data_IF_767752098154
#
_entry.id   IF_767752098154
#
_cell.length_a   1.000
_cell.length_b   1.000
_cell.length_c   1.000
_cell.angle_alpha   90.00
_cell.angle_beta   90.00
_cell.angle_gamma   90.00
#
_symmetry.space_group_name_H-M   'P 1'
#
loop_
_entity.id
_entity.type
_entity.pdbx_description
1 polymer ?
#
# COMPACT_ATOMS: atom_id res chain seq x y z
N UNK A 1 4.74 -8.11 2.77
CA UNK A 1 4.88 -8.85 1.59
C UNK A 1 5.50 -8.28 0.27
N UNK A 2 6.20 -8.73 -0.80
CA UNK A 2 6.36 -7.74 -1.69
C UNK A 2 5.77 -8.88 -3.26
N UNK A 3 5.41 -8.28 -4.12
CA UNK A 3 4.75 -8.97 -4.90
C UNK A 3 5.40 -8.41 -6.11
N UNK A 4 6.20 -8.78 -6.70
CA UNK A 4 7.34 -8.11 -7.72
C UNK A 4 6.78 -8.65 -9.31
N UNK A 5 6.61 -7.43 -10.55
CA UNK A 5 6.43 -7.84 -11.49
C UNK A 5 8.15 -8.02 -12.49
N UNK A 6 7.99 -9.16 -13.50
CA UNK A 6 8.89 -8.54 -14.18
C UNK A 6 8.95 -7.47 -14.99
N UNK A 7 10.02 -6.80 -14.84
CA UNK A 7 10.34 -5.65 -15.29
C UNK A 7 10.00 -4.84 -16.48
N UNK A 8 9.40 -5.96 -17.50
CA UNK A 8 9.03 -5.51 -19.01
C UNK A 8 7.87 -4.84 -18.61
N UNK A 9 7.01 -4.98 -17.90
CA UNK A 9 5.32 -4.56 -17.49
C UNK A 9 5.33 -3.75 -16.21
N UNK A 10 4.45 -2.81 -15.82
CA UNK A 10 4.33 -1.95 -15.07
C UNK A 10 2.55 -2.32 -14.34
N UNK A 11 2.50 -2.04 -13.45
CA UNK A 11 1.19 -2.19 -12.82
C UNK A 11 0.55 -1.05 -12.86
N UNK A 12 -0.52 -0.78 -13.19
CA UNK A 12 -1.24 0.44 -13.94
C UNK A 12 -2.54 0.84 -13.20
N UNK A 13 -2.79 -0.32 -12.02
CA UNK A 13 -4.10 0.04 -11.19
C UNK A 13 -3.58 -1.46 -9.83
N UNK A 14 -3.81 -1.09 -8.68
CA UNK A 14 -3.98 -2.04 -7.86
C UNK A 14 -5.03 -1.90 -7.24
N UNK A 15 -6.06 -2.94 -6.62
CA UNK A 15 -7.24 -2.58 -6.07
C UNK A 15 -7.36 -3.61 -4.92
N UNK A 16 -7.41 -3.52 -3.62
CA UNK A 16 -7.65 -4.73 -2.52
C UNK A 16 -8.97 -4.12 -1.66
N UNK A 17 -9.08 -5.27 -0.09
CA UNK A 17 -9.87 -4.84 0.36
C UNK A 17 -8.83 -5.12 1.92
N UNK A 18 -9.37 -4.39 2.84
CA UNK A 18 -9.10 -5.16 4.43
C UNK A 18 -9.70 -4.62 5.25
N UNK A 19 -9.63 -5.21 6.44
CA UNK A 19 -10.89 -4.64 7.41
C UNK A 19 -9.70 -3.97 8.44
N UNK A 20 -10.68 -2.90 9.56
CA UNK A 20 -9.44 -2.29 10.13
C UNK A 20 -9.73 -3.05 11.46
N UNK A 21 -8.22 -3.24 12.02
CA UNK A 21 -8.22 -4.23 13.21
C UNK A 21 -8.48 -3.83 14.06
N UNK A 22 -8.41 -4.65 15.55
CA UNK A 22 -8.43 -4.15 16.93
C UNK A 22 -6.87 -3.29 16.72
N UNK A 23 -7.53 -2.45 18.21
CA UNK A 23 -6.16 -1.17 18.08
C UNK A 23 -5.34 -2.03 19.09
N UNK A 24 -3.85 -1.69 18.58
CA UNK A 24 -2.66 -2.18 19.28
C UNK A 24 -2.23 -1.72 20.98
N UNK A 25 -1.59 -1.52 21.07
CA UNK A 25 -1.36 -0.26 22.62
C UNK A 25 -0.96 0.84 22.31
N UNK A 26 -1.15 1.32 23.19
CA UNK A 26 -0.58 2.94 22.93
C UNK A 26 0.94 3.30 22.98
N UNK A 27 1.77 2.49 22.27
CA UNK A 27 3.06 2.56 22.40
C UNK A 27 3.32 2.92 21.18
N UNK A 28 4.74 3.97 20.41
CA UNK A 28 5.18 4.03 18.83
C UNK A 28 3.90 4.41 18.28
N UNK A 29 4.44 4.03 16.73
CA UNK A 29 3.14 4.08 15.51
C UNK A 29 3.15 3.32 14.99
N UNK A 30 2.26 2.49 14.85
CA UNK A 30 1.36 1.44 13.80
C UNK A 30 0.77 1.93 12.52
N UNK A 31 1.85 1.22 11.22
CA UNK A 31 1.16 1.62 10.13
C UNK A 31 0.79 0.59 9.17
N UNK A 32 0.11 0.48 9.26
CA UNK A 32 -0.71 -0.81 8.31
C UNK A 32 -0.96 -0.50 6.64
N UNK A 33 -0.52 -1.01 5.62
CA UNK A 33 -0.79 -0.67 4.47
C UNK A 33 -0.65 -1.52 3.16
N UNK A 34 -1.49 -1.13 1.82
CA UNK A 34 -0.47 -1.99 0.66
C UNK A 34 -0.16 -0.47 -0.09
N UNK A 35 0.76 -0.95 -1.02
CA UNK A 35 1.71 0.21 -1.45
C UNK A 35 2.02 -0.37 -2.49
N UNK A 36 2.59 0.67 -3.92
CA UNK A 36 3.54 0.46 -4.89
C UNK A 36 4.58 1.14 -4.42
N UNK A 37 5.51 0.46 -5.28
CA UNK A 37 7.03 1.23 -5.27
C UNK A 37 7.93 0.70 -6.77
N UNK A 38 9.04 1.52 -7.30
CA UNK A 38 9.50 1.28 -8.86
C UNK A 38 9.94 0.20 -8.36
N UNK A 39 10.57 -0.55 -9.31
CA UNK A 39 11.27 -1.55 -9.51
C UNK A 39 12.57 -1.64 -10.25
N UNK A 40 14.16 -1.80 -9.86
CA UNK A 40 15.09 -1.55 -10.60
C UNK A 40 14.74 -1.94 -11.96
N UNK A 41 15.14 -1.08 -13.34
CA UNK A 41 15.11 -1.59 -14.62
C UNK A 41 13.45 -1.49 -15.20
N UNK A 42 12.58 -0.95 -14.15
CA UNK A 42 11.19 -1.08 -14.74
C UNK A 42 11.45 0.93 -15.62
N UNK A 43 10.36 1.28 -16.24
CA UNK A 43 9.91 2.62 -17.11
C UNK A 43 10.03 3.33 -16.56
N UNK A 44 11.08 4.45 -16.67
CA UNK A 44 11.34 5.86 -16.24
C UNK A 44 11.96 5.28 -14.80
N UNK A 45 12.08 4.62 -14.21
CA UNK A 45 12.65 3.91 -12.79
C UNK A 45 12.80 5.12 -11.64
N UNK A 46 13.24 5.81 -12.21
CA UNK A 46 13.79 7.09 -10.57
C UNK A 46 13.54 8.49 -11.15
N UNK A 47 12.93 9.14 -11.66
CA UNK A 47 12.63 10.34 -12.16
C UNK A 47 12.49 11.29 -10.62
N UNK A 48 11.85 10.37 -9.69
CA UNK A 48 11.36 11.48 -8.69
C UNK A 48 11.90 10.68 -7.39
N UNK A 49 12.94 9.87 -7.39
CA UNK A 49 13.08 8.86 -6.00
C UNK A 49 11.68 7.33 -5.96
N UNK A 50 12.52 6.67 -4.90
CA UNK A 50 12.20 5.96 -4.70
C UNK A 50 10.93 5.46 -3.51
N UNK A 51 10.03 6.36 -3.69
CA UNK A 51 8.95 6.70 -3.15
C UNK A 51 8.14 5.52 -3.56
N UNK A 52 6.90 5.50 -2.21
CA UNK A 52 5.95 4.87 -1.94
C UNK A 52 4.86 5.18 -1.98
N UNK A 53 4.00 4.70 -2.91
CA UNK A 53 2.49 5.68 -2.80
C UNK A 53 1.82 4.55 -1.95
N UNK A 54 1.24 4.82 -1.11
CA UNK A 54 0.66 4.06 0.47
C UNK A 54 -0.39 4.66 0.93
N UNK A 55 -1.87 4.06 1.00
CA UNK A 55 -2.71 4.74 1.90
C UNK A 55 -2.55 3.91 3.12
N UNK A 56 -2.44 4.95 4.15
CA UNK A 56 -1.60 4.07 5.59
C UNK A 56 -2.68 4.33 6.56
N UNK A 57 -3.31 3.31 6.99
CA UNK A 57 -3.75 3.09 8.00
C UNK A 57 -2.96 3.00 9.24
N UNK A 58 -3.23 4.55 10.28
CA UNK A 58 -2.32 4.76 11.22
C UNK A 58 -2.88 4.78 12.75
N UNK A 59 -2.54 4.59 13.77
CA UNK A 59 -2.51 4.37 15.29
C UNK A 59 -1.25 5.16 16.02
N UNK A 60 -1.10 6.45 15.96
CA UNK A 60 -0.55 7.18 16.13
C UNK A 60 0.30 8.18 16.00
N UNK A 61 0.96 8.70 16.06
CA UNK A 61 1.82 10.08 15.12
C UNK A 61 2.48 9.79 14.18
N UNK A 62 2.28 10.72 12.61
CA UNK A 62 2.47 10.40 11.64
C UNK A 62 3.27 11.65 10.87
N UNK A 63 4.04 11.19 9.87
CA UNK A 63 4.45 12.96 9.53
C UNK A 63 3.58 13.18 7.96
N UNK A 64 2.71 12.46 7.63
CA UNK A 64 1.57 13.07 7.07
C UNK A 64 0.68 14.41 7.03
N UNK A 65 1.13 15.19 6.15
CA UNK A 65 0.53 16.80 6.55
C UNK A 65 -0.92 16.92 6.12
N UNK A 66 -1.62 16.23 7.03
CA UNK A 66 -3.22 16.00 7.00
C UNK A 66 -3.63 16.19 8.74
N UNK A 67 -5.20 16.79 8.42
CA UNK A 67 -5.52 16.75 9.74
C UNK A 67 -5.50 14.94 10.75
N UNK A 68 -4.70 15.17 11.79
CA UNK A 68 -4.93 13.80 12.36
C UNK A 68 -5.69 14.11 13.80
N UNK A 69 -6.49 12.98 14.41
CA UNK A 69 -7.06 12.93 15.69
C UNK A 69 -6.39 12.81 16.46
N UNK A 70 -6.61 13.16 17.64
CA UNK A 70 -5.47 13.41 18.85
C UNK A 70 -4.80 11.98 18.84
N UNK A 71 -3.90 11.34 19.11
CA UNK A 71 -2.30 10.60 19.66
C UNK A 71 -3.22 9.57 19.97
N UNK A 72 -3.62 8.06 19.56
CA UNK A 72 -3.72 7.29 20.25
C UNK A 72 -5.77 7.20 20.19
N UNK A 73 -6.29 7.96 19.96
CA UNK A 73 -7.83 8.20 20.36
C UNK A 73 -8.82 7.27 19.63
N UNK A 74 -8.23 6.97 17.91
CA UNK A 74 -8.71 6.64 16.99
C UNK A 74 -7.94 5.68 16.08
N UNK A 75 -8.35 5.05 14.70
CA UNK A 75 -7.37 4.61 13.98
C UNK A 75 -7.59 5.88 12.88
N UNK A 76 -6.73 6.12 11.87
CA UNK A 76 -7.08 7.04 10.82
C UNK A 76 -6.53 6.69 9.34
N UNK A 77 -6.78 6.69 8.70
CA UNK A 77 -6.51 6.55 7.08
C UNK A 77 -6.51 7.77 6.05
N UNK A 78 -5.17 7.64 5.54
CA UNK A 78 -4.89 8.93 3.91
C UNK A 78 -3.70 8.12 3.35
N UNK A 79 -4.61 8.73 1.92
CA UNK A 79 -3.52 8.55 1.08
C UNK A 79 -2.25 9.07 0.74
N UNK A 80 -0.71 8.45 1.22
CA UNK A 80 0.20 9.02 1.42
C UNK A 80 1.31 8.84 0.53
N UNK A 81 1.85 9.52 -0.18
CA UNK A 81 3.45 9.06 -0.94
C UNK A 81 4.56 9.78 -0.29
N UNK A 82 5.19 8.29 0.43
CA UNK A 82 6.50 8.67 1.45
C UNK A 82 7.78 8.70 0.39
N UNK A 83 8.70 9.53 0.90
CA UNK A 83 10.37 9.37 -0.06
C UNK A 83 11.28 9.90 0.40
N UNK A 84 12.36 9.01 0.98
CA UNK A 84 13.33 9.46 1.96
C UNK A 84 14.82 9.59 0.43
N UNK A 85 13.98 10.36 -0.09
CA UNK A 85 14.96 10.65 -1.38
C UNK A 85 15.32 12.54 -0.98
N UNK A 86 16.07 13.01 -2.08
CA UNK A 86 16.53 14.36 -1.65
C UNK A 86 15.81 15.13 -2.96
N UNK A 87 14.99 14.93 -4.14
CA UNK A 87 14.22 15.43 -4.65
C UNK A 87 12.96 16.89 -3.91
N UNK A 88 13.39 17.80 -3.53
CA UNK A 88 12.56 18.69 -2.62
C UNK A 88 11.13 18.79 -3.26
N UNK A 89 10.38 18.59 -4.11
CA UNK A 89 8.76 17.85 -4.30
C UNK A 89 8.33 16.65 -4.14
N UNK A 90 9.42 15.64 -4.34
CA UNK A 90 9.16 14.51 -4.21
C UNK A 90 9.50 13.99 -2.43
N UNK A 91 10.38 14.69 -1.60
CA UNK A 91 10.97 13.87 -0.51
C UNK A 91 10.46 14.28 0.64
N UNK A 92 10.02 13.55 1.74
CA UNK A 92 9.46 13.42 2.79
C UNK A 92 8.07 12.45 2.79
N UNK A 93 6.62 13.28 3.48
CA UNK A 93 5.48 12.90 3.78
C UNK A 93 4.51 13.42 2.59
N UNK A 94 4.01 13.00 1.81
CA UNK A 94 2.98 13.66 0.95
C UNK A 94 1.38 13.04 1.62
N UNK A 95 0.81 13.53 1.40
CA UNK A 95 -0.70 12.85 1.61
C UNK A 95 -2.06 13.71 1.22
N UNK A 96 -3.09 12.87 1.18
CA UNK A 96 -4.72 13.58 1.07
C UNK A 96 -5.09 13.89 2.40
N UNK A 97 -6.40 13.80 2.56
CA UNK A 97 -7.83 14.37 3.47
C UNK A 97 -7.34 12.81 4.07
N UNK A 98 -7.82 12.80 5.88
CA UNK A 98 -7.76 11.77 6.22
C UNK A 98 -8.93 11.14 6.92
N UNK A 99 -9.42 10.36 6.97
CA UNK A 99 -10.88 10.25 7.46
C UNK A 99 -10.33 9.09 8.75
N UNK A 100 -11.50 8.73 9.66
CA UNK A 100 -11.46 8.20 11.36
C UNK A 100 -12.47 6.67 11.25
N UNK A 101 -11.83 5.86 10.30
CA UNK A 101 -12.85 4.14 10.12
C UNK A 101 -12.93 3.81 11.59
N UNK A 102 -13.58 2.63 12.09
CA UNK A 102 -14.18 1.89 13.23
C UNK A 102 -13.29 0.63 12.95
N UNK A 103 -13.22 0.35 14.11
CA UNK A 103 -12.64 -1.11 14.42
C UNK A 103 -13.62 -2.16 13.41
N UNK A 104 -13.30 -3.02 12.77
CA UNK A 104 -14.40 -3.76 12.03
C UNK A 104 -14.80 -3.59 10.58
N UNK A 105 -14.22 -2.25 10.07
CA UNK A 105 -14.64 -1.01 8.96
C UNK A 105 -14.19 -1.98 8.08
N UNK A 106 -14.61 -2.34 7.09
CA UNK A 106 -14.09 -3.39 5.69
C UNK A 106 -13.57 -1.48 4.80
N UNK A 107 -12.44 -1.42 4.34
CA UNK A 107 -11.96 -0.64 3.73
C UNK A 107 -11.25 -0.80 2.16
N UNK A 108 -11.85 -0.45 1.44
CA UNK A 108 -11.28 -0.66 0.00
C UNK A 108 -10.42 0.44 -0.63
N UNK A 109 -9.17 -0.35 -1.05
CA UNK A 109 -8.33 0.60 -1.38
C UNK A 109 -8.20 0.44 -2.95
N UNK A 110 -8.19 1.85 -3.71
CA UNK A 110 -7.81 1.85 -5.19
C UNK A 110 -6.52 2.84 -5.62
N UNK A 111 -6.02 2.10 -6.16
CA UNK A 111 -4.80 2.83 -6.92
C UNK A 111 -4.99 3.33 -8.37
N UNK A 112 -4.74 3.66 -8.71
CA UNK A 112 -5.11 4.04 -10.54
C UNK A 112 -4.23 5.13 -11.14
N UNK A 113 -3.48 4.84 -12.20
CA UNK A 113 -2.71 5.11 -13.20
C UNK A 113 -3.46 6.13 -14.20
N UNK A 114 -3.78 7.23 -14.62
CA UNK A 114 -3.61 7.75 -15.27
C UNK A 114 -2.34 8.17 -16.54
N UNK A 115 -1.99 6.66 -17.37
CA UNK A 115 -1.45 6.58 -18.50
C UNK A 115 -0.92 7.79 -19.14
N UNK A 116 -2.12 8.78 -19.76
CA UNK A 116 -1.45 9.83 -20.25
C UNK A 116 -1.04 10.88 -19.58
N UNK A 117 -0.93 11.53 -18.41
CA UNK A 117 -0.58 12.31 -17.25
C UNK A 117 0.46 11.70 -16.62
N UNK A 118 0.70 10.35 -16.16
CA UNK A 118 1.90 9.87 -14.91
C UNK A 118 0.99 10.30 -13.37
N UNK A 119 -0.43 10.83 -13.68
CA UNK A 119 -0.80 10.80 -12.20
C UNK A 119 -1.45 9.35 -11.47
N UNK A 120 -1.11 9.25 -10.29
CA UNK A 120 -1.65 7.98 -9.57
C UNK A 120 -2.32 8.98 -8.42
N UNK A 121 -3.43 8.19 -8.42
CA UNK A 121 -4.97 7.89 -7.83
C UNK A 121 -4.80 7.39 -6.62
N UNK A 122 -4.87 7.57 -5.24
CA UNK A 122 -5.09 6.42 -4.51
C UNK A 122 -6.32 7.07 -4.05
N UNK A 123 -7.04 5.85 -3.46
CA UNK A 123 -8.79 6.45 -3.29
C UNK A 123 -9.30 5.52 -2.20
N UNK A 124 -9.50 5.70 -1.00
CA UNK A 124 -9.73 4.43 0.01
C UNK A 124 -11.22 4.89 0.01
N UNK A 125 -12.55 3.88 0.43
CA UNK A 125 -13.57 4.07 0.74
C UNK A 125 -13.80 2.95 1.65
N UNK A 126 -14.92 3.56 2.64
CA UNK A 126 -15.56 2.50 3.73
C UNK A 126 -16.63 3.44 4.49
N UNK A 127 -17.52 2.82 5.41
CA UNK A 127 -18.54 2.91 5.80
C UNK A 127 -18.00 4.48 6.67
N UNK A 128 -17.36 5.23 6.70
CA UNK A 128 -16.77 6.43 7.45
C UNK A 128 -16.71 7.42 6.49
N UNK A 129 -16.47 6.84 5.24
CA UNK A 129 -16.70 7.98 3.91
C UNK A 129 -15.62 7.32 3.38
N UNK A 130 -15.27 8.41 1.90
CA UNK A 130 -14.07 8.18 1.18
C UNK A 130 -12.86 9.65 1.03
N UNK A 131 -11.53 9.17 1.37
CA UNK A 131 -10.65 9.94 0.87
C UNK A 131 -9.93 9.60 -0.26
N UNK A 132 -9.00 10.72 -0.53
CA UNK A 132 -8.00 10.32 -1.99
C UNK A 132 -6.60 11.52 -2.02
N UNK A 133 -5.93 10.93 -2.25
CA UNK A 133 -4.50 11.62 -2.65
C UNK A 133 -4.08 11.28 -4.45
N UNK A 134 -3.67 12.46 -4.85
CA UNK A 134 -3.01 12.31 -6.26
C UNK A 134 -1.35 13.13 -6.37
N UNK A 135 -1.03 12.27 -7.26
CA UNK A 135 0.61 12.75 -7.22
C UNK A 135 0.87 12.18 -8.69
N UNK A 136 1.33 13.37 -9.60
CA UNK A 136 2.55 12.92 -10.78
C UNK A 136 3.63 12.37 -10.51
N UNK A 137 3.64 11.40 -10.96
CA UNK A 137 5.41 10.89 -10.49
C UNK A 137 5.77 10.79 -12.19
N UNK A 138 5.70 11.13 -13.05
CA UNK A 138 6.71 11.80 -14.06
C UNK A 138 6.20 10.80 -14.99
N UNK A 139 4.99 9.44 -14.90
CA UNK A 139 5.54 8.45 -15.72
C UNK A 139 6.44 7.34 -14.94
N UNK A 140 6.59 7.29 -14.04
CA UNK A 140 7.43 6.74 -13.29
C UNK A 140 6.65 5.01 -13.17
N UNK A 141 6.99 4.54 -13.44
CA UNK A 141 6.44 2.72 -13.45
C UNK A 141 6.78 2.21 -12.14
N UNK A 142 5.61 1.67 -11.56
CA UNK A 142 5.50 0.88 -10.54
C UNK A 142 5.39 -0.64 -10.71
N UNK A 143 6.22 -1.37 -10.40
CA UNK A 143 6.90 -2.72 -10.56
C UNK A 143 6.56 -3.69 -9.54
N UNK A 144 6.52 -3.55 -8.47
CA UNK A 144 6.18 -3.97 -7.37
C UNK A 144 4.98 -3.56 -6.20
N UNK A 145 4.11 -4.72 -5.76
CA UNK A 145 3.32 -4.25 -4.96
C UNK A 145 3.50 -4.93 -3.66
N UNK A 146 3.21 -3.72 -2.32
CA UNK A 146 3.64 -4.20 -0.91
C UNK A 146 2.40 -3.90 -0.22
N UNK A 147 2.74 -5.47 0.98
CA UNK A 147 1.78 -5.39 1.91
C UNK A 147 1.98 -5.35 3.12
N UNK A 148 2.25 -4.62 3.77
CA UNK A 148 3.45 -4.26 5.50
C UNK A 148 2.01 -4.08 6.92
N UNK A 149 2.73 -4.29 7.53
CA UNK A 149 2.58 -3.96 8.99
C UNK A 149 4.16 -3.86 9.11
N UNK A 150 3.75 -2.66 9.59
CA UNK A 150 5.25 -1.43 10.09
C UNK A 150 5.08 -0.64 11.12
N UNK A 151 5.95 -1.40 12.41
CA UNK A 151 5.93 -0.86 13.47
C UNK A 151 6.66 0.03 13.56
N UNK A 152 6.72 1.13 14.17
CA UNK A 152 7.77 2.43 14.47
C UNK A 152 7.62 2.45 16.18
N UNK A 153 9.23 3.01 16.38
CA UNK A 153 9.09 3.50 17.64
C UNK A 153 8.57 2.16 19.23
N UNK A 154 8.75 0.89 18.64
CA UNK A 154 8.53 -0.24 19.91
C UNK A 154 7.11 -0.47 20.06
N UNK A 155 6.31 0.38 18.95
CA UNK A 155 5.14 -0.07 18.60
C UNK A 155 4.96 -1.93 18.30
N UNK A 156 3.72 -2.27 18.84
CA UNK A 156 3.20 -3.86 18.82
C UNK A 156 2.12 -4.16 18.09
N UNK A 157 2.38 -5.10 16.92
CA UNK A 157 0.96 -5.64 16.74
C UNK A 157 1.24 -7.08 16.63
N UNK A 158 -0.04 -7.69 16.96
CA UNK A 158 -0.33 -8.97 17.17
C UNK A 158 -1.38 -9.42 16.18
N UNK A 159 -1.08 -11.03 15.40
CA UNK A 159 -2.09 -11.12 14.17
C UNK A 159 -1.64 -10.93 13.04
N UNK A 160 -2.69 -11.58 12.04
CA UNK A 160 -2.25 -11.24 11.25
C UNK A 160 -3.27 -9.76 10.32
N UNK A 161 -2.51 -8.99 9.29
CA UNK A 161 -3.37 -7.98 8.58
C UNK A 161 -3.37 -8.76 7.09
N UNK A 162 -4.94 -8.96 6.90
CA UNK A 162 -5.25 -9.56 6.20
C UNK A 162 -5.88 -9.07 4.92
N UNK A 163 -5.70 -8.91 4.06
CA UNK A 163 -5.73 -8.27 2.16
C UNK A 163 -6.59 -9.39 1.67
N UNK A 164 -8.01 -9.07 1.16
CA UNK A 164 -8.74 -9.63 0.31
C UNK A 164 -8.92 -9.33 -1.28
N UNK A 165 -9.29 -10.16 -2.04
CA UNK A 165 -10.26 -9.87 -2.95
C UNK A 165 -9.11 -8.99 -3.95
N UNK A 166 -7.47 -9.52 -3.87
CA UNK A 166 -7.04 -8.12 -4.69
C UNK A 166 -6.85 -8.11 -6.32
N UNK A 167 -6.95 -7.54 -6.64
CA UNK A 167 -6.75 -7.29 -8.31
C UNK A 167 -5.54 -6.29 -8.68
N UNK A 168 -4.77 -7.07 -9.56
CA UNK A 168 -3.71 -6.18 -10.09
C UNK A 168 -3.96 -6.21 -11.92
N UNK A 169 -3.71 -4.87 -11.95
CA UNK A 169 -4.08 -4.50 -13.53
C UNK A 169 -2.85 -4.09 -14.52
N UNK A 170 -2.15 -4.72 -15.15
CA UNK A 170 -1.08 -4.39 -16.13
C UNK A 170 -1.00 -3.83 -17.25
N UNK A 171 -0.12 -2.76 -17.33
CA UNK A 171 -0.38 -1.94 -18.51
C UNK A 171 -0.05 -2.63 -20.11
N UNK A 172 0.87 -3.65 -20.20
CA UNK A 172 0.92 -4.31 -21.27
C UNK A 172 0.52 -5.92 -21.04
N UNK A 173 -0.15 -6.66 -22.19
CA UNK A 173 -0.76 -8.24 -21.69
C UNK A 173 0.39 -8.90 -21.55
N UNK A 174 0.03 -9.56 -20.57
CA UNK A 174 1.48 -10.62 -19.84
C UNK A 174 0.65 -11.43 -18.75
N UNK A 175 0.48 -12.66 -19.30
CA UNK A 175 -0.54 -13.84 -18.37
C UNK A 175 1.24 -13.99 -17.23
N UNK A 176 2.35 -14.18 -17.38
CA UNK A 176 3.25 -14.04 -17.03
C UNK A 176 3.95 -12.85 -15.81
N UNK A 177 2.97 -12.48 -16.16
CA UNK A 177 2.86 -10.79 -15.46
C UNK A 177 2.14 -11.18 -13.82
N UNK A 178 1.21 -12.97 -13.80
CA UNK A 178 0.26 -12.60 -13.22
C UNK A 178 0.94 -14.42 -12.01
N UNK A 179 1.17 -15.26 -13.67
CA UNK A 179 1.68 -16.53 -12.87
C UNK A 179 3.01 -16.91 -12.27
N UNK A 180 3.78 -15.93 -13.11
CA UNK A 180 5.48 -15.89 -12.37
C UNK A 180 5.96 -14.74 -11.70
N UNK A 181 5.21 -14.37 -10.81
CA UNK A 181 5.89 -12.57 -9.95
C UNK A 181 6.84 -13.59 -9.07
N UNK A 182 8.10 -12.49 -8.88
CA UNK A 182 8.82 -12.67 -7.29
C UNK A 182 7.69 -12.63 -6.26
N UNK A 183 7.68 -13.06 -5.44
CA UNK A 183 7.29 -13.36 -4.00
C UNK A 183 8.08 -13.15 -3.05
N UNK A 184 8.31 -12.04 -2.20
CA UNK A 184 9.04 -11.70 -1.28
C UNK A 184 8.67 -11.48 -0.14
N UNK A 185 9.08 -11.73 1.21
CA UNK A 185 8.67 -11.70 2.58
C UNK A 185 9.71 -11.38 3.50
N UNK A 186 9.05 -10.08 3.85
CA UNK A 186 9.75 -9.59 4.92
C UNK A 186 8.93 -9.40 6.37
N UNK A 187 10.11 -9.39 7.59
CA UNK A 187 9.66 -9.69 9.17
C UNK A 187 9.22 -10.54 9.35
N UNK A 188 7.91 -11.00 9.93
CA UNK A 188 7.40 -12.30 10.38
C UNK A 188 6.65 -12.89 9.70
N UNK A 189 7.29 -12.99 8.24
CA UNK A 189 6.42 -13.65 7.12
C UNK A 189 4.97 -13.61 7.25
N UNK A 190 4.31 -14.20 6.22
CA UNK A 190 2.76 -14.14 6.00
C UNK A 190 2.26 -15.41 4.99
N UNK A 191 0.93 -15.27 4.40
CA UNK A 191 1.05 -16.04 3.44
C UNK A 191 0.20 -15.28 2.26
N UNK A 192 0.51 -16.45 0.63
CA UNK A 192 -0.73 -15.56 -0.01
C UNK A 192 -0.90 -16.90 -1.45
N UNK A 193 -2.66 -16.50 -1.08
CA UNK A 193 -3.11 -17.67 -2.44
C UNK A 193 -2.54 -17.46 -3.59
N UNK A 194 -2.20 -18.59 -4.74
CA UNK A 194 -1.90 -18.66 -5.74
C UNK A 194 -2.54 -17.70 -6.44
N UNK A 195 -1.76 -16.72 -7.06
CA UNK A 195 -2.48 -15.70 -8.16
C UNK A 195 -2.57 -16.66 -9.41
N UNK A 196 -4.19 -15.92 -9.74
CA UNK A 196 -4.83 -16.14 -10.88
C UNK A 196 -4.99 -15.06 -11.89
N UNK A 197 -4.64 -15.88 -13.20
CA UNK A 197 -4.45 -14.40 -14.34
C UNK A 197 -6.64 -14.73 -14.40
N UNK A 198 -7.29 -13.60 -14.63
CA UNK A 198 -8.37 -13.46 -15.36
C UNK A 198 -8.16 -13.07 -16.33
N UNK A 199 -7.52 -12.38 -17.17
CA UNK A 199 -6.99 -12.65 -18.28
C UNK A 199 -5.49 -12.05 -18.74
N UNK A 200 -5.02 -11.82 -19.78
CA UNK A 200 -4.08 -10.93 -19.55
C UNK A 200 -3.41 -9.68 -19.22
N UNK A 201 -4.19 -9.00 -18.68
CA UNK A 201 -3.91 -7.50 -18.21
C UNK A 201 -4.26 -7.95 -16.76
N UNK A 202 -5.09 -8.61 -15.99
CA UNK A 202 -5.56 -8.53 -14.92
C UNK A 202 -5.52 -9.90 -13.69
N UNK A 203 -4.47 -9.94 -12.78
CA UNK A 203 -4.13 -10.77 -12.04
C UNK A 203 -5.11 -10.44 -10.64
N UNK A 204 -5.73 -11.91 -10.29
CA UNK A 204 -6.30 -12.09 -8.83
C UNK A 204 -5.55 -12.71 -8.10
N UNK A 205 -5.56 -12.49 -6.89
CA UNK A 205 -5.30 -12.97 -5.75
C UNK A 205 -6.89 -13.12 -4.31
N UNK A 206 -6.87 -14.04 -4.17
CA UNK A 206 -8.33 -14.23 -3.11
C UNK A 206 -7.41 -13.95 -1.93
N UNK A 207 -6.37 -13.94 -1.43
CA UNK A 207 -6.00 -13.46 -0.18
C UNK A 207 -4.17 -13.57 0.24
N UNK A 208 -3.96 -12.46 0.80
CA UNK A 208 -2.60 -11.76 1.17
C UNK A 208 -2.31 -11.42 2.77
N UNK A 209 -1.46 -12.45 3.42
CA UNK A 209 -1.76 -12.27 5.11
C UNK A 209 -0.56 -11.82 5.24
N UNK A 210 -0.24 -11.01 6.27
CA UNK A 210 1.37 -10.24 6.52
C UNK A 210 0.60 -10.53 8.00
N UNK A 211 1.83 -11.32 8.49
CA UNK A 211 2.02 -11.78 9.69
C UNK A 211 3.02 -10.35 11.20
N UNK A 212 1.83 -10.00 12.04
CA UNK A 212 2.60 -8.84 13.12
C UNK A 212 3.82 -10.25 13.85
N UNK A 213 4.80 -9.39 14.14
CA UNK A 213 5.83 -9.59 15.62
C UNK A 213 4.45 -9.64 16.74
N UNK A 214 4.80 -11.60 17.12
CA UNK A 214 4.40 -11.89 18.52
C UNK A 214 4.57 -10.99 19.38
N UNK A 215 3.20 -10.24 20.06
CA UNK A 215 4.04 -10.01 21.34
C UNK A 215 4.71 -10.24 22.56
N UNK A 216 6.06 -10.42 23.58
CA UNK A 216 6.25 -10.85 24.23
C UNK A 216 5.78 -10.35 25.18
N UNK A 217 5.12 -10.98 26.52
CA UNK A 217 4.73 -10.45 27.56
C UNK A 217 5.60 -9.92 28.12
#
# INVERSE_FOLDING_TARGET
>A
MEFDLPVANEIVRLHTHFTVPAQPPAVGTMFLWPGLEPSQGGRNYDPVGLGVLQPVLTWGDSCAPTAQPPTYSSWWISGEYVNVGNDPDFSGCHSGSAMAPQVGDALDADFTLDQSTGVWTQTVTGPSGSVNYAINLQQQAQNRAIFAIEPWDNAQYAGPLVFSDTTITFRDDSEQSCTQPSIAYGGAGGTISAPTAIDAKHCHVDTISVNGQSVTP
#
